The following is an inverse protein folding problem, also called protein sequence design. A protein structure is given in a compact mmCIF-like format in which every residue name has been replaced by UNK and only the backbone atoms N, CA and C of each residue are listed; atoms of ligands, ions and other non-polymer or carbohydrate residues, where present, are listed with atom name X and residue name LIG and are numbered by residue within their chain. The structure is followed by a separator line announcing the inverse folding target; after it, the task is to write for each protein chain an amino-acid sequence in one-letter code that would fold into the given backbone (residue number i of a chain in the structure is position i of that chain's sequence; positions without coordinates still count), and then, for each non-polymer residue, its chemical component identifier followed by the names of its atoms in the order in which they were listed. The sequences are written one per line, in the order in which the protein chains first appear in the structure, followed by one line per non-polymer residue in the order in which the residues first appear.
data_IF_733603128420
#
_entry.id   IF_733603128420
#
_cell.length_a   1.000
_cell.length_b   1.000
_cell.length_c   1.000
_cell.angle_alpha   90.00
_cell.angle_beta   90.00
_cell.angle_gamma   90.00
#
_symmetry.space_group_name_H-M   'P 1'
#
loop_
_entity.id
_entity.type
_entity.pdbx_description
1 polymer ?
#
# COMPACT_ATOMS: atom_id res chain seq x y z
N UNK A 1 26.59 33.09 30.34
CA UNK A 1 25.08 32.51 30.65
C UNK A 1 25.17 32.49 28.78
N UNK A 2 25.29 32.25 27.58
CA UNK A 2 25.48 32.16 26.71
C UNK A 2 25.26 29.71 26.44
N UNK A 3 26.28 29.68 26.87
CA UNK A 3 26.50 28.22 27.34
C UNK A 3 25.17 27.32 27.86
N UNK A 4 24.66 27.75 29.15
CA UNK A 4 23.69 27.16 29.81
C UNK A 4 22.43 27.40 28.80
N UNK A 5 22.13 29.00 28.30
CA UNK A 5 21.18 28.42 27.29
C UNK A 5 21.18 27.37 25.85
N UNK A 6 22.51 27.82 25.39
CA UNK A 6 22.94 26.36 24.03
C UNK A 6 22.52 24.92 24.86
N UNK A 7 23.41 24.88 25.95
CA UNK A 7 22.69 22.90 26.51
C UNK A 7 20.67 23.42 26.71
N UNK A 8 20.64 23.86 26.87
CA UNK A 8 19.17 23.99 27.86
C UNK A 8 18.17 23.59 25.85
N UNK A 9 18.77 24.52 25.03
CA UNK A 9 18.24 24.37 23.72
C UNK A 9 18.55 23.00 22.95
N UNK A 10 19.84 22.01 23.39
CA UNK A 10 20.39 20.69 22.89
C UNK A 10 19.12 20.11 23.43
N UNK A 11 19.27 20.09 24.97
CA UNK A 11 18.20 18.89 25.99
C UNK A 11 17.01 19.10 25.19
N UNK A 12 16.53 19.96 25.13
CA UNK A 12 15.37 20.53 24.65
C UNK A 12 14.89 19.66 23.52
N UNK A 13 15.91 19.83 22.71
CA UNK A 13 15.44 19.18 20.99
C UNK A 13 15.99 17.92 21.10
N UNK A 14 16.48 17.18 21.94
CA UNK A 14 17.37 15.65 22.42
C UNK A 14 15.82 15.21 22.91
N UNK A 15 14.85 15.82 23.80
CA UNK A 15 13.99 15.22 24.34
C UNK A 15 12.83 15.08 23.39
N UNK A 16 12.25 16.02 22.74
CA UNK A 16 11.75 16.90 21.64
C UNK A 16 11.69 15.38 20.66
N UNK A 17 12.86 15.14 20.20
CA UNK A 17 13.39 14.14 19.30
C UNK A 17 12.54 12.52 19.82
N UNK A 18 12.98 12.51 21.24
CA UNK A 18 13.01 10.99 21.68
C UNK A 18 11.29 10.48 21.74
N UNK A 19 10.67 11.69 22.49
CA UNK A 19 9.19 11.83 22.00
C UNK A 19 8.85 11.63 20.59
N UNK A 20 8.75 12.20 19.79
CA UNK A 20 8.73 12.22 18.81
C UNK A 20 9.05 10.58 17.88
N UNK A 21 10.40 10.42 18.33
CA UNK A 21 10.32 8.81 18.19
C UNK A 21 9.48 7.76 18.65
N UNK A 22 9.28 7.70 19.86
CA UNK A 22 8.52 7.02 20.92
C UNK A 22 7.08 6.85 20.43
N UNK A 23 6.52 8.14 19.94
CA UNK A 23 5.12 8.25 19.27
C UNK A 23 5.11 7.82 17.92
N UNK A 24 6.35 7.44 17.29
CA UNK A 24 6.19 7.09 15.85
C UNK A 24 6.41 5.60 15.81
N UNK A 25 7.24 5.18 17.04
CA UNK A 25 7.57 3.74 17.28
C UNK A 25 6.11 2.87 17.78
N UNK A 26 5.50 3.82 18.73
CA UNK A 26 4.06 3.41 19.36
C UNK A 26 3.02 3.31 18.31
N UNK A 27 2.63 4.28 17.24
CA UNK A 27 2.09 4.53 16.29
C UNK A 27 2.02 3.89 14.86
N UNK A 28 3.44 2.85 14.86
CA UNK A 28 3.75 2.15 13.90
C UNK A 28 3.25 0.48 14.11
N UNK A 29 3.61 0.17 15.68
CA UNK A 29 3.54 -1.00 16.42
C UNK A 29 1.73 -1.18 16.41
N UNK A 30 1.21 0.07 16.83
CA UNK A 30 -0.40 -0.16 16.04
C UNK A 30 -1.30 -0.60 14.84
N UNK A 31 -0.46 0.41 14.02
CA UNK A 31 -0.79 -0.18 12.72
C UNK A 31 0.16 -1.62 12.27
N UNK A 32 0.68 -2.34 12.78
CA UNK A 32 1.46 -3.13 12.52
C UNK A 32 0.49 -4.35 13.20
N UNK A 33 -0.66 -3.58 14.75
CA UNK A 33 -1.30 -5.32 14.87
C UNK A 33 -2.16 -6.15 13.66
N UNK A 34 -3.04 -5.12 12.95
CA UNK A 34 -3.73 -5.87 12.43
C UNK A 34 -3.00 -6.89 11.21
N UNK A 35 -1.79 -6.24 11.09
CA UNK A 35 -1.27 -7.42 9.82
C UNK A 35 -0.60 -8.75 10.91
N UNK A 36 0.41 -8.12 11.93
CA UNK A 36 0.58 -9.71 12.90
C UNK A 36 -0.86 -11.13 12.61
N UNK A 37 -1.95 -10.12 13.33
CA UNK A 37 -3.26 -10.83 13.55
C UNK A 37 -3.58 -11.33 11.89
N UNK A 38 -3.63 -10.79 10.80
CA UNK A 38 -3.67 -11.43 9.23
C UNK A 38 -2.65 -12.80 9.16
N UNK A 39 -1.20 -12.50 10.06
CA UNK A 39 -0.03 -13.40 9.73
C UNK A 39 -0.50 -14.34 11.04
N UNK A 40 -0.75 -14.59 11.83
CA UNK A 40 -1.59 -15.42 13.13
C UNK A 40 -1.97 -16.42 12.25
N UNK A 41 -3.23 -16.07 11.45
CA UNK A 41 -4.41 -16.88 11.11
C UNK A 41 -3.85 -17.82 9.99
N UNK A 42 -3.06 -16.63 9.21
CA UNK A 42 -2.63 -17.87 8.05
C UNK A 42 -1.60 -18.99 8.44
N UNK A 43 -1.11 -19.15 9.69
CA UNK A 43 -0.61 -20.43 10.21
C UNK A 43 -2.12 -21.18 11.42
N UNK A 44 -2.85 -20.79 11.09
CA UNK A 44 -4.00 -21.19 11.97
C UNK A 44 -5.10 -22.32 10.96
N UNK A 45 -5.25 -23.15 11.47
CA UNK A 45 -6.43 -24.35 11.01
C UNK A 45 -7.58 -23.35 11.22
N UNK A 46 -8.47 -23.80 9.78
CA UNK A 46 -9.75 -22.97 9.66
C UNK A 46 -10.65 -22.78 11.06
N UNK A 47 -10.88 -24.05 11.36
CA UNK A 47 -11.95 -23.82 12.53
C UNK A 47 -11.15 -23.09 14.31
N UNK A 48 -10.03 -22.71 14.42
CA UNK A 48 -9.21 -22.24 15.18
C UNK A 48 -9.30 -20.61 14.99
N UNK A 49 -8.74 -20.12 13.36
CA UNK A 49 -9.18 -18.91 13.00
C UNK A 49 -9.93 -17.72 13.52
N UNK A 50 -11.31 -18.55 13.40
CA UNK A 50 -12.57 -17.63 13.93
C UNK A 50 -13.26 -18.09 15.17
N UNK A 51 -12.61 -18.74 15.88
CA UNK A 51 -13.14 -19.15 17.58
C UNK A 51 -12.93 -17.70 18.35
N UNK A 52 -14.01 -17.15 19.40
CA UNK A 52 -14.01 -16.41 19.72
C UNK A 52 -14.14 -16.78 21.52
N UNK A 53 -12.70 -17.10 22.78
CA UNK A 53 -11.79 -16.32 22.64
C UNK A 53 -11.03 -16.72 21.47
N UNK A 54 -9.63 -16.07 20.67
CA UNK A 54 -8.74 -16.51 20.14
C UNK A 54 -7.77 -17.85 20.95
N UNK A 55 -7.74 -19.33 20.41
CA UNK A 55 -6.56 -20.10 20.98
C UNK A 55 -5.51 -19.87 19.86
N UNK A 56 -4.66 -20.29 21.02
CA UNK A 56 -3.14 -20.48 20.19
C UNK A 56 -3.12 -21.47 19.73
N UNK A 57 -3.63 -22.13 18.58
CA UNK A 57 -3.09 -23.35 17.94
C UNK A 57 -1.63 -23.81 17.90
N UNK A 58 -1.36 -24.74 17.41
CA UNK A 58 0.42 -24.93 16.87
C UNK A 58 0.11 -24.31 15.54
N UNK A 59 1.45 -24.27 14.78
CA UNK A 59 1.88 -23.54 14.19
C UNK A 59 1.17 -24.47 12.64
N UNK A 60 0.97 -24.12 11.96
CA UNK A 60 0.40 -25.42 10.40
C UNK A 60 0.89 -24.45 9.33
N UNK A 61 0.44 -25.79 7.98
CA UNK A 61 0.97 -24.95 6.79
C UNK A 61 0.44 -25.22 5.98
N UNK A 62 -0.81 -25.65 6.29
CA UNK A 62 -1.77 -26.72 5.43
C UNK A 62 -2.79 -25.57 4.44
N UNK A 63 -2.84 -24.14 4.92
CA UNK A 63 -3.29 -22.80 4.28
C UNK A 63 -2.42 -22.51 2.93
N UNK A 64 -0.79 -22.91 3.03
CA UNK A 64 -0.13 -22.45 1.86
C UNK A 64 0.32 -23.19 1.23
N UNK A 65 0.35 -24.75 1.24
CA UNK A 65 -0.20 -25.93 0.79
C UNK A 65 -1.30 -25.89 -0.08
N UNK A 66 -2.31 -25.47 0.91
CA UNK A 66 -3.21 -25.76 -0.05
C UNK A 66 -4.07 -24.47 -0.91
N UNK A 67 -3.08 -23.69 -0.96
CA UNK A 67 -2.86 -22.31 -2.14
C UNK A 67 -1.97 -22.85 -3.21
N UNK A 68 -1.20 -23.69 -3.63
CA UNK A 68 -0.31 -23.70 -4.36
C UNK A 68 -0.41 -25.65 -4.97
N UNK A 69 -1.52 -25.87 -3.84
CA UNK A 69 -1.86 -27.40 -4.91
C UNK A 69 -3.60 -27.25 -5.55
N UNK A 70 -4.30 -26.11 -5.03
CA UNK A 70 -5.72 -26.71 -5.17
C UNK A 70 -6.02 -25.42 -6.43
N UNK A 71 -5.28 -24.50 -6.44
CA UNK A 71 -5.10 -23.09 -6.89
C UNK A 71 -3.87 -22.79 -8.12
N UNK A 72 -4.21 -22.22 -9.07
CA UNK A 72 -2.89 -21.81 -10.03
C UNK A 72 -2.36 -20.66 -8.97
N UNK A 73 -2.01 -20.80 -8.21
CA UNK A 73 -1.98 -19.06 -7.20
C UNK A 73 -0.08 -19.11 -8.36
N UNK A 74 0.82 -19.73 -8.35
CA UNK A 74 1.80 -18.61 -9.02
C UNK A 74 1.72 -18.46 -10.30
N UNK A 75 0.69 -18.50 -10.89
CA UNK A 75 0.50 -17.79 -12.30
C UNK A 75 -0.06 -16.94 -12.13
N UNK A 76 -1.17 -16.90 -10.69
CA UNK A 76 -1.76 -15.91 -10.93
C UNK A 76 -0.50 -14.37 -10.50
N UNK A 77 0.22 -15.15 -9.10
CA UNK A 77 0.92 -14.26 -8.76
C UNK A 77 2.18 -13.16 -9.88
N UNK A 78 2.74 -14.45 -11.15
CA UNK A 78 3.59 -14.05 -11.89
C UNK A 78 2.36 -12.77 -12.92
N UNK A 79 1.48 -13.20 -13.44
CA UNK A 79 0.43 -12.79 -14.17
C UNK A 79 0.23 -11.02 -13.26
N UNK A 80 -0.08 -10.93 -12.15
CA UNK A 80 0.23 -9.73 -11.01
C UNK A 80 1.56 -9.27 -10.85
N UNK A 81 2.62 -9.80 -10.65
CA UNK A 81 3.84 -8.80 -10.83
C UNK A 81 4.18 -8.82 -12.45
N UNK A 82 3.92 -9.25 -13.30
CA UNK A 82 4.26 -8.54 -14.70
C UNK A 82 3.39 -7.30 -14.87
N UNK A 83 1.52 -7.21 -14.79
CA UNK A 83 1.24 -6.20 -14.93
C UNK A 83 1.64 -4.75 -13.84
N UNK A 84 2.01 -5.55 -12.77
CA UNK A 84 2.50 -4.07 -12.12
C UNK A 84 3.83 -3.83 -12.22
N UNK A 85 4.78 -4.65 -12.69
CA UNK A 85 5.78 -4.04 -13.19
C UNK A 85 5.65 -3.38 -14.60
N UNK A 86 5.04 -3.48 -15.52
CA UNK A 86 5.37 -2.93 -16.65
C UNK A 86 4.54 -1.39 -16.79
N UNK A 87 2.64 -1.51 -15.89
CA UNK A 87 2.14 -0.34 -15.50
C UNK A 87 3.16 0.46 -14.84
N UNK A 88 3.92 0.27 -13.85
CA UNK A 88 4.76 1.12 -13.02
C UNK A 88 5.85 1.76 -13.98
N UNK A 89 6.90 0.79 -14.61
CA UNK A 89 7.39 1.36 -15.74
C UNK A 89 7.46 2.45 -17.01
N UNK A 90 6.17 1.98 -17.06
CA UNK A 90 5.96 2.86 -18.30
C UNK A 90 4.67 4.28 -17.48
N UNK A 91 4.13 3.97 -16.62
CA UNK A 91 3.83 5.28 -15.86
C UNK A 91 4.60 5.87 -15.41
N UNK A 92 5.82 5.64 -14.60
CA UNK A 92 6.43 6.60 -13.45
C UNK A 92 7.38 7.21 -14.30
N UNK A 93 8.12 7.21 -15.79
CA UNK A 93 8.55 8.37 -16.86
C UNK A 93 8.00 9.07 -16.80
N UNK A 94 6.21 9.25 -17.16
CA UNK A 94 5.39 10.03 -17.96
C UNK A 94 5.07 10.90 -16.86
N UNK A 95 4.42 10.55 -15.60
CA UNK A 95 4.41 11.03 -14.41
C UNK A 95 5.24 12.03 -14.00
N UNK A 96 6.79 11.38 -13.72
CA UNK A 96 8.10 12.03 -13.87
C UNK A 96 8.23 13.16 -14.70
N UNK A 97 8.07 13.01 -15.96
CA UNK A 97 8.05 14.36 -17.03
C UNK A 97 6.68 15.09 -17.00
N UNK A 98 5.88 14.94 -16.36
CA UNK A 98 4.64 15.67 -16.30
C UNK A 98 4.82 17.06 -15.04
N UNK A 99 5.20 16.06 -13.86
CA UNK A 99 5.69 16.97 -12.36
C UNK A 99 6.86 17.53 -12.72
N UNK A 100 7.71 17.38 -13.54
CA UNK A 100 9.04 18.35 -14.28
C UNK A 100 8.03 19.51 -14.66
N UNK A 101 7.79 19.44 -16.05
CA UNK A 101 7.18 19.84 -16.40
C UNK A 101 6.50 21.01 -15.86
N UNK A 102 5.72 21.10 -14.83
CA UNK A 102 4.52 21.75 -13.94
C UNK A 102 5.51 22.23 -12.75
N UNK A 103 6.68 21.86 -12.35
CA UNK A 103 7.40 22.68 -11.44
C UNK A 103 8.33 23.59 -11.87
N UNK A 104 9.17 23.57 -12.72
CA UNK A 104 9.94 23.73 -13.88
C UNK A 104 9.25 25.08 -14.92
N UNK A 105 8.37 25.02 -15.64
CA UNK A 105 7.82 25.73 -16.66
C UNK A 105 6.93 26.57 -16.57
N UNK A 106 5.67 25.94 -15.22
CA UNK A 106 4.60 26.33 -14.42
C UNK A 106 3.57 25.71 -15.56
N UNK A 107 3.98 24.65 -16.92
CA UNK A 107 2.81 24.37 -17.48
C UNK A 107 1.25 24.31 -17.46
N UNK A 108 0.92 24.65 -18.17
CA UNK A 108 -1.52 24.98 -17.84
C UNK A 108 -1.30 25.39 -16.75
N UNK A 109 -0.41 26.00 -16.11
CA UNK A 109 -0.98 27.50 -14.91
C UNK A 109 -1.91 26.32 -13.65
N UNK A 110 -2.37 26.90 -13.02
CA UNK A 110 -3.91 26.93 -12.32
C UNK A 110 -4.58 25.92 -12.86
N UNK A 111 -5.34 25.79 -13.40
CA UNK A 111 -6.47 25.16 -14.22
C UNK A 111 -6.19 23.77 -14.54
N UNK A 112 -4.85 23.98 -15.18
CA UNK A 112 -4.62 22.13 -15.39
C UNK A 112 -4.19 21.88 -14.22
N UNK A 113 -3.57 22.14 -13.70
CA UNK A 113 -3.28 21.25 -12.20
C UNK A 113 -4.71 20.93 -10.83
N UNK A 114 -5.57 21.86 -11.33
CA UNK A 114 -7.15 21.55 -10.54
C UNK A 114 -7.74 20.53 -11.58
N UNK A 115 -7.46 20.58 -12.80
CA UNK A 115 -8.51 19.54 -13.34
C UNK A 115 -7.67 18.27 -13.12
N UNK A 116 -6.37 18.08 -12.65
CA UNK A 116 -5.87 16.48 -12.88
C UNK A 116 -6.25 16.39 -11.14
N UNK A 117 -5.94 17.35 -9.81
CA UNK A 117 -6.60 17.19 -8.42
C UNK A 117 -8.29 16.77 -8.96
N UNK A 118 -8.95 17.22 -9.99
CA UNK A 118 -10.25 17.10 -9.63
C UNK A 118 -10.45 14.96 -9.87
N UNK A 119 -9.60 14.90 -11.49
CA UNK A 119 -9.74 13.33 -11.82
C UNK A 119 -9.58 12.36 -10.50
N UNK A 120 -8.45 12.89 -10.03
CA UNK A 120 -8.32 12.07 -8.51
C UNK A 120 -9.52 11.94 -7.29
N UNK A 121 -10.72 12.74 -7.44
CA UNK A 121 -12.16 12.68 -6.61
C UNK A 121 -12.83 11.74 -7.28
N UNK A 122 -12.56 11.37 -8.34
CA UNK A 122 -13.43 10.16 -9.08
C UNK A 122 -13.19 8.89 -8.36
N UNK A 123 -13.84 8.12 -7.55
CA UNK A 123 -13.71 6.97 -6.44
C UNK A 123 -13.82 5.74 -7.95
N UNK A 124 -12.37 5.02 -7.84
CA UNK A 124 -11.54 4.35 -8.72
C UNK A 124 -12.96 3.09 -8.99
N UNK A 125 -13.90 3.13 -8.01
CA UNK A 125 -14.74 2.08 -8.42
C UNK A 125 -15.99 2.35 -9.46
N UNK A 126 -16.22 3.47 -9.59
CA UNK A 126 -17.06 3.82 -10.86
C UNK A 126 -16.54 3.63 -12.13
N UNK A 127 -14.82 3.73 -12.23
CA UNK A 127 -14.26 3.89 -13.80
C UNK A 127 -14.12 2.22 -13.63
N UNK A 128 -14.02 1.66 -12.26
CA UNK A 128 -14.13 -0.16 -12.98
C UNK A 128 -14.84 -1.10 -14.04
N UNK A 129 -16.50 -0.48 -13.42
CA UNK A 129 -17.50 -1.20 -14.30
C UNK A 129 -17.39 -0.62 -15.52
N UNK A 130 -17.53 0.34 -16.12
CA UNK A 130 -16.99 0.58 -17.37
C UNK A 130 -15.83 -0.41 -18.33
N UNK A 131 -14.78 -0.24 -17.51
CA UNK A 131 -13.62 -0.43 -18.23
C UNK A 131 -13.87 -2.22 -17.98
N UNK A 132 -14.80 -2.38 -17.16
CA UNK A 132 -14.63 -3.95 -17.64
C UNK A 132 -15.75 -4.47 -18.50
N UNK A 133 -16.91 -3.98 -18.98
CA UNK A 133 -17.93 -3.81 -19.80
C UNK A 133 -16.93 -3.54 -21.21
N UNK A 134 -16.10 -2.90 -21.12
CA UNK A 134 -15.23 -2.49 -22.22
C UNK A 134 -14.38 -4.02 -22.58
N UNK A 135 -13.61 -4.86 -22.23
CA UNK A 135 -12.62 -5.81 -21.65
C UNK A 135 -13.86 -6.83 -22.22
N UNK A 136 -15.02 -7.02 -21.65
CA UNK A 136 -15.96 -8.04 -22.18
C UNK A 136 -16.22 -8.05 -23.30
N UNK A 137 -16.37 -7.07 -24.10
CA UNK A 137 -17.10 -7.01 -25.56
C UNK A 137 -16.03 -6.78 -26.35
N UNK A 138 -14.80 -6.83 -25.81
CA UNK A 138 -13.05 -7.55 -26.79
C UNK A 138 -12.31 -8.22 -25.99
N UNK A 139 -13.37 -9.34 -25.97
CA UNK A 139 -12.92 -10.61 -25.05
C UNK A 139 -11.20 -10.81 -24.40
N UNK A 140 -11.47 -9.45 -23.98
CA UNK A 140 -9.93 -9.59 -23.56
C UNK A 140 -9.97 -10.21 -21.75
N UNK A 141 -11.45 -10.91 -21.53
CA UNK A 141 -11.25 -11.54 -20.07
C UNK A 141 -10.42 -13.22 -20.37
N UNK A 142 -10.07 -13.48 -19.74
CA UNK A 142 -8.92 -14.64 -19.86
C UNK A 142 -8.73 -14.90 -20.89
N UNK A 143 -8.03 -14.18 -22.03
CA UNK A 143 -7.14 -14.07 -23.12
C UNK A 143 -6.09 -14.14 -23.08
N UNK A 144 -4.74 -14.35 -22.40
CA UNK A 144 -3.54 -14.33 -22.07
C UNK A 144 -2.72 -14.62 -22.93
#
# INVERSE_FOLDING_TARGET
MLQVVYIRLKMKKNILYLISHFILILFSLLIMLPLLWILRNSFTNKLNAYKIPPEFSPIIFDNYIEIFTKYPFGSYFFNSFVIAFFTTLISLPFAAMIAYSFAKFNTGGKYLRLFLLSTQMIPPIIIVLPIFSIYLSLNLINNY
#
